data_IF_957120995362
#
_entry.id   IF_957120995362
#
_cell.length_a   1.000
_cell.length_b   1.000
_cell.length_c   1.000
_cell.angle_alpha   90.00
_cell.angle_beta   90.00
_cell.angle_gamma   90.00
#
_symmetry.space_group_name_H-M   'P 1'
#
loop_
_entity.id
_entity.type
_entity.pdbx_description
1 polymer ?
#
# COMPACT_ATOMS: atom_id res chain seq x y z
N UNK A 1 1.40 25.85 15.59
CA UNK A 1 1.56 23.97 15.59
C UNK A 1 1.79 24.04 14.10
N UNK A 2 3.13 23.29 13.52
CA UNK A 2 2.69 23.21 11.89
C UNK A 2 2.15 21.72 11.86
N UNK A 3 1.11 22.18 10.91
CA UNK A 3 0.34 20.89 9.92
C UNK A 3 0.91 19.84 10.11
N UNK A 4 0.41 18.64 10.39
CA UNK A 4 1.40 17.25 10.04
C UNK A 4 1.41 17.17 8.89
N UNK A 5 2.64 16.59 8.60
CA UNK A 5 2.58 16.17 7.02
C UNK A 5 1.71 15.07 6.67
N UNK A 6 1.31 15.11 5.23
CA UNK A 6 0.97 13.86 5.22
C UNK A 6 1.24 12.36 4.85
N UNK A 7 2.69 12.39 5.23
CA UNK A 7 3.14 11.36 5.52
C UNK A 7 2.96 11.05 6.74
N UNK A 8 2.82 11.66 7.53
CA UNK A 8 2.94 11.62 9.46
C UNK A 8 1.31 11.45 9.75
N UNK A 9 0.08 12.00 8.76
CA UNK A 9 -1.46 11.80 8.88
C UNK A 9 -1.85 10.39 8.58
N UNK A 10 -0.92 9.93 7.52
CA UNK A 10 -1.09 8.45 7.04
C UNK A 10 -0.80 7.40 8.23
N UNK A 11 0.90 7.65 8.48
CA UNK A 11 1.30 7.00 9.69
C UNK A 11 0.36 6.88 11.16
N UNK A 12 -0.53 8.13 11.50
CA UNK A 12 -0.78 7.79 12.35
C UNK A 12 -2.50 7.22 12.19
N UNK A 13 -2.86 7.22 10.90
CA UNK A 13 -4.59 6.51 10.50
C UNK A 13 -3.89 4.74 10.59
N UNK A 14 -2.86 4.84 9.74
CA UNK A 14 -2.25 3.24 10.69
C UNK A 14 -2.21 2.78 11.20
N UNK A 15 -1.34 3.61 12.29
CA UNK A 15 -1.41 3.11 13.68
C UNK A 15 -2.46 2.70 14.26
N UNK A 16 -3.42 3.68 14.14
CA UNK A 16 -5.01 3.15 15.04
C UNK A 16 -5.64 2.14 14.49
N UNK A 17 -5.42 1.87 13.18
CA UNK A 17 -5.83 0.43 12.75
C UNK A 17 -4.85 -0.41 13.41
N UNK A 18 -5.95 -1.06 14.03
CA UNK A 18 -5.82 -2.59 15.12
C UNK A 18 -5.75 -3.88 13.96
N UNK A 19 -4.57 -3.75 12.83
CA UNK A 19 -3.98 -4.33 11.98
C UNK A 19 -2.83 -4.60 12.21
N UNK A 20 -2.40 -6.31 11.54
CA UNK A 20 -1.51 -7.22 11.42
C UNK A 20 -0.49 -6.40 10.34
N UNK A 21 1.06 -6.18 10.78
CA UNK A 21 2.12 -5.41 10.10
C UNK A 21 1.78 -5.75 8.70
N UNK A 22 1.59 -6.61 8.43
CA UNK A 22 1.41 -6.98 6.72
C UNK A 22 0.24 -6.59 5.98
N UNK A 23 -0.86 -6.33 6.81
CA UNK A 23 -2.31 -5.86 6.19
C UNK A 23 -1.90 -3.96 6.19
N UNK A 24 -0.96 -3.42 7.15
CA UNK A 24 -0.88 -2.16 7.14
C UNK A 24 0.19 -1.88 5.82
N UNK A 25 1.22 -3.09 5.33
CA UNK A 25 2.13 -2.50 4.56
C UNK A 25 1.01 -2.73 2.89
N UNK A 26 -0.04 -3.64 2.63
CA UNK A 26 -0.60 -3.72 1.94
C UNK A 26 -1.26 -2.42 1.43
N UNK A 27 -2.20 -1.83 2.78
CA UNK A 27 -3.10 -0.45 2.74
C UNK A 27 -1.83 0.68 1.81
N UNK A 28 -0.98 0.69 2.31
CA UNK A 28 0.14 1.82 2.40
C UNK A 28 0.53 1.11 0.77
N UNK A 29 0.93 0.01 0.17
CA UNK A 29 1.12 -0.04 -0.95
C UNK A 29 -0.08 -0.11 -1.91
N UNK A 30 -1.60 -0.08 -1.33
CA UNK A 30 -2.72 0.00 -1.87
C UNK A 30 -2.54 2.06 -2.55
N UNK A 31 -2.21 3.04 -1.24
CA UNK A 31 -2.49 4.19 -1.31
C UNK A 31 -1.44 4.53 -2.56
N UNK A 32 -0.35 3.98 -2.29
CA UNK A 32 0.89 4.61 -3.08
C UNK A 32 0.76 4.34 -5.05
N UNK A 33 0.04 2.98 -4.83
CA UNK A 33 -0.66 2.66 -6.34
C UNK A 33 -1.48 3.38 -6.74
N UNK A 34 -2.33 4.40 -5.79
CA UNK A 34 -3.38 5.40 -6.30
C UNK A 34 -2.51 6.66 -6.47
N UNK A 35 -1.59 7.10 -5.62
CA UNK A 35 -0.87 8.01 -6.02
C UNK A 35 -0.19 8.28 -6.59
N UNK A 36 0.62 7.23 -7.71
CA UNK A 36 1.04 6.92 -8.71
C UNK A 36 0.61 6.30 -10.38
N UNK A 37 -1.07 6.49 -9.94
CA UNK A 37 -2.34 6.36 -11.37
C UNK A 37 -1.82 4.86 -11.79
N UNK A 38 -1.96 3.81 -10.70
CA UNK A 38 -1.79 2.58 -11.02
C UNK A 38 -0.32 2.27 -11.44
N UNK A 39 0.49 2.84 -11.59
CA UNK A 39 2.21 2.42 -11.95
C UNK A 39 2.69 1.50 -10.90
N UNK A 40 2.91 0.05 -11.26
CA UNK A 40 3.26 -0.38 -9.92
C UNK A 40 4.95 0.05 -9.88
N UNK A 41 6.04 0.29 -11.27
CA UNK A 41 7.32 0.71 -11.46
C UNK A 41 7.44 1.63 -10.29
N UNK A 42 6.56 2.63 -10.27
CA UNK A 42 6.81 4.09 -9.59
C UNK A 42 6.22 3.80 -8.01
N UNK A 43 5.56 2.90 -7.83
CA UNK A 43 4.98 2.85 -6.59
C UNK A 43 6.43 2.08 -6.30
N UNK A 44 6.94 0.82 -6.46
CA UNK A 44 8.23 0.35 -6.06
C UNK A 44 8.75 1.12 -5.70
N UNK A 45 9.34 1.93 -6.09
CA UNK A 45 10.46 3.03 -6.43
C UNK A 45 9.87 4.03 -5.48
N UNK A 46 8.87 4.73 -5.41
CA UNK A 46 8.61 5.37 -4.41
C UNK A 46 8.52 4.68 -2.78
N UNK A 47 8.50 3.64 -2.47
CA UNK A 47 8.25 2.84 -1.53
C UNK A 47 9.53 1.76 -1.17
N UNK A 48 10.83 2.36 -1.88
CA UNK A 48 12.18 1.70 -1.85
C UNK A 48 12.17 0.17 -2.05
N UNK A 49 11.24 -0.37 -2.43
CA UNK A 49 11.40 -1.77 -2.67
C UNK A 49 11.00 -2.25 -4.21
N UNK A 50 11.64 -3.31 -4.38
CA UNK A 50 12.19 -4.19 -5.87
C UNK A 50 10.37 -4.59 -6.10
N UNK A 51 10.36 -4.35 -7.42
CA UNK A 51 9.07 -4.66 -8.09
C UNK A 51 8.61 -5.58 -7.80
N UNK A 52 8.62 -6.92 -8.20
CA UNK A 52 8.37 -8.42 -7.61
C UNK A 52 7.65 -7.81 -6.59
N UNK A 53 8.31 -7.57 -5.56
CA UNK A 53 8.28 -7.81 -4.31
C UNK A 53 6.66 -7.11 -3.60
N UNK A 54 6.71 -5.33 -4.68
CA UNK A 54 4.98 -4.65 -4.31
C UNK A 54 4.43 -6.06 -5.21
N UNK A 55 4.62 -6.62 -6.58
CA UNK A 55 3.57 -7.66 -7.51
C UNK A 55 2.83 -8.78 -6.60
N UNK A 56 4.04 -9.31 -6.20
CA UNK A 56 3.89 -10.34 -4.78
C UNK A 56 2.83 -9.96 -3.91
N UNK A 57 2.93 -8.93 -3.05
CA UNK A 57 2.56 -8.43 -1.90
C UNK A 57 0.67 -8.17 -2.94
N UNK A 58 0.58 -7.75 -3.78
CA UNK A 58 -0.36 -7.37 -4.32
C UNK A 58 -1.15 -8.93 -4.93
N UNK A 59 -0.61 -9.43 -5.19
CA UNK A 59 -1.08 -10.65 -5.75
C UNK A 59 -2.06 -11.68 -4.73
N UNK A 60 -1.21 -11.70 -3.28
CA UNK A 60 -1.51 -12.62 -2.00
C UNK A 60 -1.95 -11.64 -1.25
N UNK A 61 -2.61 -10.76 -1.56
CA UNK A 61 -3.51 -9.81 -0.66
C UNK A 61 -4.83 -9.50 -1.57
N UNK A 62 -4.58 -9.84 -3.13
CA UNK A 62 -6.12 -9.10 -4.00
C UNK A 62 -6.84 -10.21 -3.95
N UNK A 63 -7.92 -9.86 -3.46
CA UNK A 63 -9.65 -10.46 -3.31
C UNK A 63 -9.35 -11.54 -5.30
N UNK A 64 -9.23 -12.66 -4.82
CA UNK A 64 -9.25 -13.87 -5.88
C UNK A 64 -10.32 -13.13 -6.37
N UNK A 65 -10.23 -12.81 -8.00
CA UNK A 65 -11.30 -12.96 -9.10
C UNK A 65 -12.38 -14.32 -8.40
N UNK A 66 -13.36 -13.65 -8.35
CA UNK A 66 -14.98 -14.67 -8.26
C UNK A 66 -14.80 -15.20 -9.76
N UNK A 67 -13.97 -16.33 -9.69
CA UNK A 67 -14.71 -17.17 -11.77
C UNK A 67 -16.30 -16.89 -11.38
N UNK A 68 -17.07 -16.48 -11.64
CA UNK A 68 -18.10 -16.89 -12.10
C UNK A 68 -18.50 -18.00 -13.06
N UNK A 69 -18.33 -18.97 -12.77
CA UNK A 69 -18.70 -19.96 -14.14
C UNK A 69 -19.86 -20.10 -14.80
#
# INVERSE_FOLDING_TARGET
MKPLSHLEQLQAGIASMNMPPQAVQFHYARAVLAAEKGSISAAARRMGIHRRTLQRMMEKNAPKPRVDK
#
